data_IF_301310013433
#
_entry.id   IF_301310013433
#
_cell.length_a   1.000
_cell.length_b   1.000
_cell.length_c   1.000
_cell.angle_alpha   90.00
_cell.angle_beta   90.00
_cell.angle_gamma   90.00
#
_symmetry.space_group_name_H-M   'P 1'
#
loop_
_entity.id
_entity.type
_entity.pdbx_description
1 polymer ?
#
# COMPACT_ATOMS: atom_id res chain seq x y z
N UNK A 1 1.12 -15.12 4.52
CA UNK A 1 1.91 -14.14 3.68
C UNK A 1 3.65 -14.64 3.23
N UNK A 2 4.39 -14.51 2.37
CA UNK A 2 5.73 -15.41 2.31
C UNK A 2 6.17 -13.69 1.94
N UNK A 3 5.86 -12.39 1.14
CA UNK A 3 6.52 -11.47 1.23
C UNK A 3 5.30 -10.36 1.99
N UNK A 4 6.02 -9.52 3.01
CA UNK A 4 4.76 -8.68 3.43
C UNK A 4 6.21 -7.23 3.73
N UNK A 5 5.09 -5.94 3.18
CA UNK A 5 5.76 -4.74 3.57
C UNK A 5 5.04 -4.45 4.63
N UNK A 6 6.28 -3.75 5.73
CA UNK A 6 5.89 -3.13 7.07
C UNK A 6 6.10 -1.95 7.08
N UNK A 7 5.58 -0.15 7.62
CA UNK A 7 6.21 0.92 7.74
C UNK A 7 5.70 1.12 8.93
N UNK A 8 6.48 1.33 10.09
CA UNK A 8 6.75 2.01 11.15
C UNK A 8 6.77 3.19 11.27
N UNK A 9 6.19 4.18 11.68
CA UNK A 9 5.92 5.47 11.90
C UNK A 9 5.67 5.92 13.80
N UNK A 10 6.48 5.95 14.06
CA UNK A 10 7.02 6.33 15.70
C UNK A 10 6.64 7.79 16.13
N UNK A 11 5.78 7.87 17.44
CA UNK A 11 5.22 9.19 17.07
C UNK A 11 5.43 9.40 18.68
N UNK A 12 5.33 11.15 19.38
CA UNK A 12 5.48 10.95 20.35
C UNK A 12 3.74 10.73 20.96
N UNK A 13 3.61 10.42 22.29
CA UNK A 13 2.62 10.17 23.16
C UNK A 13 1.77 11.22 23.00
N UNK A 14 0.46 10.56 23.07
CA UNK A 14 -0.55 11.44 22.40
C UNK A 14 -0.48 12.36 21.51
N UNK A 15 -0.13 11.91 20.40
CA UNK A 15 -0.19 12.92 19.18
C UNK A 15 -0.19 11.48 17.95
N UNK A 16 -1.08 9.93 18.44
CA UNK A 16 -0.60 9.13 17.81
C UNK A 16 -2.29 8.97 17.00
N UNK A 17 -3.39 9.69 17.94
CA UNK A 17 -4.46 9.87 16.83
C UNK A 17 -4.97 10.48 15.88
N UNK A 18 -3.99 11.58 15.91
CA UNK A 18 -4.21 12.49 14.65
C UNK A 18 -3.09 12.15 13.29
N UNK A 19 -1.67 11.56 13.94
CA UNK A 19 -1.11 10.95 13.16
C UNK A 19 -1.21 9.51 12.64
N UNK A 20 -2.32 8.64 13.45
CA UNK A 20 -3.02 7.94 12.95
C UNK A 20 -4.28 7.83 12.06
N UNK A 21 -5.20 8.94 11.91
CA UNK A 21 -6.13 9.25 11.14
C UNK A 21 -5.47 9.75 9.88
N UNK A 22 -4.48 10.72 9.84
CA UNK A 22 -3.69 11.25 8.58
C UNK A 22 -3.01 9.76 8.01
N UNK A 23 -2.31 8.73 8.54
CA UNK A 23 -1.56 7.91 8.44
C UNK A 23 -2.79 6.76 7.40
N UNK A 24 -3.67 6.44 7.57
CA UNK A 24 -5.06 5.69 7.56
C UNK A 24 -5.50 6.54 6.27
N UNK A 25 -5.28 7.78 6.24
CA UNK A 25 -5.84 8.71 4.69
C UNK A 25 -5.02 8.67 3.91
N UNK A 26 -3.59 8.48 3.86
CA UNK A 26 -2.46 8.92 3.07
C UNK A 26 -2.66 7.15 2.48
N UNK A 27 -2.55 5.96 3.30
CA UNK A 27 -2.47 5.20 2.90
C UNK A 27 -4.01 4.42 1.31
N UNK A 28 -5.19 4.75 2.03
CA UNK A 28 -6.37 5.17 1.12
C UNK A 28 -5.91 5.74 0.04
N UNK A 29 -5.34 7.29 -0.26
CA UNK A 29 -5.07 8.05 -0.93
C UNK A 29 -4.21 7.24 -2.11
N UNK A 30 -3.20 6.55 -1.30
CA UNK A 30 -2.17 6.16 -2.27
C UNK A 30 -2.70 5.34 -2.69
N UNK A 31 -3.65 4.53 -2.64
CA UNK A 31 -4.00 2.74 -3.69
C UNK A 31 -4.64 3.47 -4.51
N UNK A 32 -5.74 4.89 -4.34
CA UNK A 32 -6.23 5.47 -5.47
C UNK A 32 -5.47 6.32 -6.33
N UNK A 33 -4.44 6.64 -5.90
CA UNK A 33 -3.61 7.19 -6.99
C UNK A 33 -2.65 6.24 -7.74
N UNK A 34 -2.13 5.05 -7.45
CA UNK A 34 -1.80 3.92 -8.63
C UNK A 34 -2.96 3.40 -8.90
N UNK A 35 -4.33 3.91 -9.49
CA UNK A 35 -5.40 3.68 -10.09
C UNK A 35 -6.73 2.74 -9.56
N UNK A 36 -6.60 1.77 -8.66
CA UNK A 36 -7.41 1.23 -7.84
C UNK A 36 -8.22 2.04 -7.93
N UNK A 37 -9.53 1.80 -8.09
CA UNK A 37 -11.28 2.02 -8.28
C UNK A 37 -11.67 2.34 -6.62
N UNK A 38 -12.39 3.59 -6.24
CA UNK A 38 -12.55 3.76 -5.09
C UNK A 38 -13.65 2.84 -4.75
N UNK A 39 -14.61 2.62 -5.81
CA UNK A 39 -16.26 1.41 -5.34
C UNK A 39 -15.20 0.45 -4.66
N UNK A 40 -14.08 -0.09 -5.11
CA UNK A 40 -13.67 -1.56 -4.67
C UNK A 40 -12.22 -1.13 -3.23
N UNK A 41 -12.22 -0.42 -2.83
CA UNK A 41 -11.82 0.02 -1.35
C UNK A 41 -12.73 0.39 -0.32
N UNK A 42 -12.28 -0.30 1.06
CA UNK A 42 -12.88 0.46 1.93
C UNK A 42 -12.30 0.39 3.13
N UNK A 43 -12.81 1.25 4.53
CA UNK A 43 -11.71 0.84 5.64
C UNK A 43 -13.05 -0.56 6.41
N UNK A 44 -12.39 -1.08 7.09
CA UNK A 44 -12.80 -1.92 8.35
C UNK A 44 -12.53 -1.91 9.39
N UNK A 45 -13.16 -1.60 10.28
CA UNK A 45 -12.47 -1.33 11.56
C UNK A 45 -12.77 -3.07 12.63
N UNK A 46 -11.66 -3.20 12.93
CA UNK A 46 -11.78 -4.56 13.92
C UNK A 46 -12.25 -4.45 14.84
N UNK A 47 -13.28 -5.19 15.03
CA UNK A 47 -14.62 -5.72 16.32
C UNK A 47 -13.66 -6.15 17.42
N UNK A 48 -12.58 -6.54 16.89
CA UNK A 48 -11.83 -7.13 18.74
C UNK A 48 -10.35 -7.06 18.78
N UNK A 49 -9.70 -5.70 18.81
CA UNK A 49 -8.54 -5.08 19.18
C UNK A 49 -7.79 -6.70 19.85
N UNK A 50 -6.36 -6.79 18.99
CA UNK A 50 -5.59 -7.59 20.00
C UNK A 50 -4.88 -6.52 21.60
N UNK A 51 -4.27 -7.26 22.10
CA UNK A 51 -3.62 -6.97 23.42
C UNK A 51 -2.89 -5.60 23.43
N UNK A 52 -2.33 -5.42 22.08
CA UNK A 52 -1.00 -4.64 21.88
C UNK A 52 -1.80 -3.25 20.78
N UNK A 53 -3.00 -3.14 20.20
CA UNK A 53 -3.21 -2.53 20.35
C UNK A 53 -4.43 -1.49 20.73
N UNK A 54 -4.22 -0.41 20.09
CA UNK A 54 -5.21 0.83 20.93
C UNK A 54 -6.55 0.77 19.76
N UNK A 55 -6.48 0.75 18.50
CA UNK A 55 -7.01 1.39 17.47
C UNK A 55 -6.49 0.01 16.15
N UNK A 56 -7.29 -0.33 15.60
CA UNK A 56 -6.64 -1.31 13.96
C UNK A 56 -7.60 -1.42 13.02
N UNK A 57 -7.90 -1.00 11.99
CA UNK A 57 -8.69 -1.07 10.71
C UNK A 57 -7.43 -1.74 9.88
N UNK A 58 -8.71 -2.11 8.74
CA UNK A 58 -8.01 -2.38 7.34
C UNK A 58 -8.54 -1.95 6.49
N UNK A 59 -7.41 -1.45 4.97
CA UNK A 59 -8.26 -1.32 3.57
C UNK A 59 -8.04 -2.51 3.02
N UNK A 60 -9.44 -3.44 2.69
CA UNK A 60 -10.16 -3.67 1.75
C UNK A 60 -10.34 -3.62 0.36
N UNK A 61 -9.68 -4.64 -0.24
CA UNK A 61 -11.04 -4.79 -1.08
C UNK A 61 -11.16 -5.66 -1.99
N UNK A 62 -12.52 -5.08 -2.70
CA UNK A 62 -13.66 -6.57 -3.12
C UNK A 62 -13.09 -6.97 -4.63
N UNK A 63 -12.48 -8.15 -3.98
CA UNK A 63 -11.83 -9.63 -5.06
C UNK A 63 -13.19 -9.84 -5.71
N UNK A 64 -13.06 -9.86 -6.87
CA UNK A 64 -13.68 -11.11 -8.12
C UNK A 64 -14.31 -12.10 -7.31
N UNK A 65 -15.98 -12.39 -6.93
CA UNK A 65 -15.79 -13.39 -6.87
C UNK A 65 -15.33 -14.05 -5.20
N UNK A 66 -14.94 -13.13 -4.92
CA UNK A 66 -14.85 -13.82 -2.98
C UNK A 66 -15.01 -11.89 -2.27
N UNK A 67 -15.32 -11.09 -2.70
CA UNK A 67 -15.99 -10.46 -2.30
C UNK A 67 -14.60 -9.14 -1.38
N UNK A 68 -15.51 -8.19 -0.34
CA UNK A 68 -14.22 -7.55 0.31
C UNK A 68 -13.07 -8.81 1.36
N UNK A 69 -12.09 -7.99 1.43
CA UNK A 69 -10.98 -9.12 2.03
C UNK A 69 -9.63 -7.75 2.41
N UNK A 70 -9.05 -8.12 3.23
CA UNK A 70 -7.77 -7.15 3.48
C UNK A 70 -6.87 -7.08 2.52
N UNK A 71 -6.58 -5.92 2.55
CA UNK A 71 -5.17 -6.17 1.46
C UNK A 71 -4.16 -5.02 2.30
N UNK A 72 -4.22 -4.37 3.46
CA UNK A 72 -3.58 -3.88 3.94
C UNK A 72 -4.00 -3.77 6.29
N UNK A 73 -3.22 -4.16 6.96
CA UNK A 73 -3.76 -3.47 7.94
C UNK A 73 -3.03 -2.68 8.59
N UNK A 74 -3.48 -1.36 9.53
CA UNK A 74 -2.94 -0.57 9.78
C UNK A 74 -3.33 -0.42 11.29
N UNK A 75 -2.28 -0.21 12.46
CA UNK A 75 -2.55 -0.13 13.64
C UNK A 75 -2.02 0.30 14.69
N UNK A 76 -2.97 1.25 15.22
CA UNK A 76 -1.92 1.85 16.52
C UNK A 76 -1.79 0.89 17.45
N UNK A 77 -0.01 0.56 17.32
CA UNK A 77 0.61 -0.49 18.57
C UNK A 77 0.43 -0.04 19.81
N UNK A 78 0.30 1.56 20.06
CA UNK A 78 1.10 1.86 21.47
C UNK A 78 2.64 1.92 21.50
N UNK A 79 3.10 2.17 22.59
CA UNK A 79 4.16 2.27 23.03
C UNK A 79 4.61 0.12 23.67
N UNK A 80 3.84 -0.51 23.50
CA UNK A 80 3.95 -1.65 24.03
C UNK A 80 5.01 -2.49 23.22
N UNK A 81 5.46 -2.93 22.11
CA UNK A 81 6.46 -3.21 21.79
C UNK A 81 7.66 -3.06 22.46
N UNK A 82 8.37 -1.77 22.28
CA UNK A 82 9.70 -1.26 23.09
C UNK A 82 9.55 -1.11 24.44
N UNK A 83 8.46 -1.01 25.11
CA UNK A 83 8.32 -1.12 26.80
C UNK A 83 8.78 -2.72 26.58
N UNK A 84 8.14 -3.80 25.69
CA UNK A 84 8.20 -5.05 26.32
C UNK A 84 10.07 -5.79 26.02
N UNK A 85 10.48 -4.97 24.65
CA UNK A 85 11.55 -5.12 24.21
C UNK A 85 12.94 -4.45 25.89
N UNK A 86 12.54 -3.27 25.86
CA UNK A 86 13.03 -2.62 26.89
C UNK A 86 13.30 -3.47 28.22
N UNK A 87 12.18 -4.48 28.29
CA UNK A 87 11.79 -4.92 29.52
C UNK A 87 12.85 -6.12 29.71
N UNK A 88 13.03 -6.45 28.70
CA UNK A 88 13.27 -8.51 28.55
C UNK A 88 15.42 -8.37 28.18
N UNK A 89 15.42 -6.78 27.50
CA UNK A 89 16.69 -6.81 26.86
C UNK A 89 17.85 -5.80 27.52
N UNK A 90 17.16 -4.99 28.43
CA UNK A 90 17.37 -4.07 29.47
C UNK A 90 18.17 -3.24 28.52
N UNK A 91 17.85 -3.40 27.32
CA UNK A 91 18.08 -1.68 26.36
C UNK A 91 17.32 -0.55 26.68
N UNK A 92 17.91 1.08 26.21
CA UNK A 92 17.30 1.93 26.30
C UNK A 92 17.01 2.16 24.98
N UNK A 93 15.56 1.82 24.85
CA UNK A 93 14.98 2.34 23.57
C UNK A 93 14.00 3.40 23.28
N UNK A 94 14.50 4.57 24.07
CA UNK A 94 13.51 5.91 24.73
C UNK A 94 14.45 6.92 23.45
N UNK A 95 13.47 7.44 22.95
CA UNK A 95 13.86 8.64 22.02
C UNK A 95 14.10 9.80 22.94
N UNK A 96 14.83 9.79 22.62
CA UNK A 96 15.69 11.60 22.74
C UNK A 96 15.05 12.49 22.04
N UNK A 97 14.19 13.91 21.98
CA UNK A 97 14.25 14.79 21.30
C UNK A 97 15.40 15.96 21.32
N UNK A 98 16.15 15.75 19.91
CA UNK A 98 16.87 17.13 20.00
C UNK A 98 16.39 18.34 19.97
N UNK A 99 15.66 18.69 20.20
CA UNK A 99 15.24 20.29 20.04
C UNK A 99 15.19 20.41 21.76
N UNK A 100 14.40 19.82 22.25
CA UNK A 100 13.72 19.83 23.82
C UNK A 100 14.54 19.09 25.27
N UNK A 101 15.28 17.53 24.14
CA UNK A 101 15.92 16.90 25.52
C UNK A 101 14.81 15.85 26.03
N UNK A 102 13.97 16.11 25.58
CA UNK A 102 12.76 15.25 26.74
C UNK A 102 12.92 14.01 26.41
N UNK A 103 13.21 12.59 27.06
CA UNK A 103 13.28 11.24 26.81
C UNK A 103 11.77 10.48 26.99
N UNK A 104 11.40 10.32 25.97
CA UNK A 104 9.87 9.28 26.14
C UNK A 104 10.02 7.94 25.45
N UNK A 105 8.99 6.94 25.55
CA UNK A 105 9.11 5.71 24.90
C UNK A 105 8.00 5.88 23.92
N UNK A 106 8.90 5.98 22.36
CA UNK A 106 7.61 6.41 21.28
C UNK A 106 6.53 5.73 20.92
N UNK A 107 5.53 5.77 20.64
CA UNK A 107 4.30 5.20 20.11
C UNK A 107 4.28 4.72 18.66
N UNK A 108 3.89 3.67 18.25
CA UNK A 108 4.47 3.11 17.05
C UNK A 108 2.76 3.08 16.61
N UNK A 109 2.85 3.57 15.29
CA UNK A 109 1.88 3.69 14.23
C UNK A 109 2.47 2.56 12.97
N UNK A 110 2.03 1.67 12.76
CA UNK A 110 2.14 0.59 11.55
C UNK A 110 1.27 0.13 10.26
N UNK A 111 1.71 0.11 9.23
CA UNK A 111 0.83 -0.60 8.05
C UNK A 111 1.49 -1.70 7.75
N UNK A 112 0.92 -2.64 7.40
CA UNK A 112 1.33 -3.95 6.82
C UNK A 112 0.56 -4.34 5.46
N UNK A 113 1.61 -4.69 4.40
CA UNK A 113 0.79 -5.07 3.44
C UNK A 113 1.32 -5.82 2.85
N UNK A 114 0.48 -7.39 2.69
CA UNK A 114 0.10 -8.83 1.89
C UNK A 114 0.65 -8.40 0.47
N UNK A 115 1.90 -8.08 0.07
CA UNK A 115 2.54 -8.22 -1.22
C UNK A 115 1.54 -8.90 -2.37
N UNK A 116 1.33 -10.49 -2.35
CA UNK A 116 0.72 -11.23 -3.13
C UNK A 116 -0.87 -10.74 -3.13
N UNK A 117 -1.66 -9.94 -1.66
CA UNK A 117 -3.02 -10.00 -1.75
C UNK A 117 -2.98 -8.64 -2.98
N UNK A 118 -1.64 -7.61 -2.24
CA UNK A 118 -2.17 -6.29 -3.19
C UNK A 118 -1.79 -6.21 -5.00
N UNK A 119 -0.40 -7.22 -4.99
CA UNK A 119 -0.31 -7.68 -6.44
C UNK A 119 -2.10 -8.26 -6.52
N UNK A 120 -2.57 -8.82 -6.79
CA UNK A 120 -3.89 -9.60 -7.01
C UNK A 120 -4.97 -8.50 -7.29
N UNK A 121 -4.77 -7.42 -6.49
CA UNK A 121 -5.56 -6.42 -6.33
C UNK A 121 -5.31 -5.52 -7.37
N UNK A 122 -4.14 -5.16 -7.57
CA UNK A 122 -3.90 -4.42 -8.79
C UNK A 122 -4.38 -4.78 -9.94
N UNK A 123 -3.92 -6.01 -9.86
CA UNK A 123 -3.76 -6.96 -11.52
C UNK A 123 -5.73 -7.15 -11.80
N UNK A 124 -6.42 -7.76 -10.75
CA UNK A 124 -8.01 -7.57 -11.00
C UNK A 124 -8.60 -6.10 -11.14
N UNK A 125 -8.20 -5.15 -10.38
CA UNK A 125 -8.66 -3.75 -10.69
C UNK A 125 -8.40 -3.75 -12.71
N UNK A 126 -7.05 -3.53 -13.06
CA UNK A 126 -6.37 -3.54 -14.14
C UNK A 126 -6.78 -4.26 -15.36
N UNK A 127 -7.47 -5.25 -14.80
CA UNK A 127 -8.21 -6.38 -15.93
C UNK A 127 -9.67 -5.55 -16.62
N UNK A 128 -9.48 -5.61 -18.36
CA UNK A 128 -10.73 -5.07 -18.46
C UNK A 128 -10.92 -6.00 -19.87
N UNK A 129 -11.84 -6.25 -20.25
CA UNK A 129 -12.53 -6.96 -21.66
C UNK A 129 -13.04 -5.66 -22.15
N UNK A 130 -12.74 -5.43 -23.56
CA UNK A 130 -13.15 -4.73 -24.84
C UNK A 130 -14.20 -5.40 -26.15
N UNK A 131 -14.51 -5.09 -26.49
CA UNK A 131 -15.46 -5.21 -27.50
C UNK A 131 -14.72 -4.73 -28.66
N UNK A 132 -14.14 -5.39 -29.92
CA UNK A 132 -13.19 -4.89 -31.26
C UNK A 132 -13.87 -5.93 -32.34
N UNK A 133 -14.25 -5.09 -33.23
CA UNK A 133 -14.98 -5.79 -34.20
C UNK A 133 -15.38 -7.54 -34.35
N UNK A 134 -16.50 -7.36 -33.55
CA UNK A 134 -16.95 -8.79 -33.37
C UNK A 134 -16.29 -9.87 -32.31
N UNK A 135 -15.43 -9.30 -31.84
CA UNK A 135 -14.23 -10.33 -30.86
C UNK A 135 -14.26 -9.33 -29.55
N UNK A 136 -13.88 -10.21 -28.03
CA UNK A 136 -13.72 -9.43 -27.17
C UNK A 136 -12.06 -9.67 -26.96
N UNK A 137 -11.39 -8.53 -26.35
CA UNK A 137 -10.25 -8.36 -26.38
C UNK A 137 -9.99 -8.39 -24.54
N UNK A 138 -8.94 -8.80 -24.06
CA UNK A 138 -8.37 -8.64 -22.78
C UNK A 138 -7.02 -7.48 -23.00
N UNK A 139 -7.37 -6.97 -22.07
CA UNK A 139 -6.81 -5.87 -21.83
C UNK A 139 -6.39 -5.72 -20.09
N UNK A 140 -4.92 -5.24 -19.85
CA UNK A 140 -4.66 -4.83 -18.46
C UNK A 140 -4.23 -2.92 -18.35
N UNK A 141 -5.21 -2.64 -17.66
CA UNK A 141 -5.07 -0.90 -18.08
C UNK A 141 -4.59 -0.59 -16.25
N UNK A 142 -2.94 -0.83 -16.21
CA UNK A 142 -2.05 -0.93 -15.74
C UNK A 142 -2.05 0.75 -15.31
N UNK A 143 -1.98 1.31 -13.82
CA UNK A 143 -1.76 2.87 -13.96
C UNK A 143 -0.53 2.65 -14.56
N UNK A 144 0.25 4.29 -15.02
CA UNK A 144 1.48 4.38 -15.74
C UNK A 144 2.71 4.07 -15.23
N UNK A 145 2.35 4.57 -13.51
CA UNK A 145 3.31 4.67 -12.59
C UNK A 145 3.43 2.77 -12.15
N UNK A 146 2.79 2.22 -12.56
CA UNK A 146 2.70 0.42 -12.28
C UNK A 146 3.53 -0.20 -13.70
N UNK A 147 2.99 0.38 -14.79
CA UNK A 147 3.39 -0.39 -16.40
C UNK A 147 4.61 -0.46 -16.26
N UNK A 148 5.56 -1.62 -16.24
CA UNK A 148 7.11 -1.96 -16.51
C UNK A 148 7.22 -0.84 -17.91
N UNK A 149 6.72 -1.05 -18.81
CA UNK A 149 6.99 0.19 -20.01
C UNK A 149 5.64 1.29 -20.49
N UNK A 150 5.98 2.32 -19.99
CA UNK A 150 4.89 3.57 -20.48
C UNK A 150 4.60 3.80 -21.50
N UNK A 151 5.90 4.11 -22.50
CA UNK A 151 5.76 4.07 -23.89
C UNK A 151 6.55 3.13 -24.31
N UNK A 152 5.62 2.65 -25.64
CA UNK A 152 6.03 1.83 -26.87
C UNK A 152 6.07 2.52 -28.04
N UNK A 153 7.23 3.03 -28.46
CA UNK A 153 7.92 3.28 -30.14
C UNK A 153 7.79 2.06 -31.25
N UNK A 154 6.64 2.00 -31.65
CA UNK A 154 6.51 1.05 -33.42
C UNK A 154 6.72 1.32 -34.38
N UNK A 155 7.69 0.88 -35.42
CA UNK A 155 7.66 1.33 -36.40
C UNK A 155 6.33 0.73 -37.33
N UNK A 156 5.82 1.38 -38.14
CA UNK A 156 4.01 1.35 -39.00
C UNK A 156 4.54 -0.31 -39.82
N UNK A 157 5.69 -0.30 -40.48
CA UNK A 157 5.81 -1.36 -41.30
C UNK A 157 7.11 -2.07 -41.05
N UNK A 158 7.55 -2.99 -40.12
CA UNK A 158 8.34 -3.93 -39.59
C UNK A 158 9.72 -4.09 -40.70
N UNK A 159 9.14 -4.28 -41.68
CA UNK A 159 9.87 -4.74 -42.94
C UNK A 159 10.27 -3.58 -43.94
N UNK A 160 10.18 -2.05 -43.68
CA UNK A 160 11.05 -1.19 -43.85
C UNK A 160 11.98 -0.38 -42.72
N UNK A 161 13.51 -0.76 -43.30
CA UNK A 161 14.67 -0.30 -42.71
C UNK A 161 14.71 1.15 -42.07
N UNK A 162 13.69 1.75 -42.47
CA UNK A 162 14.00 3.50 -42.77
C UNK A 162 12.80 3.91 -41.98
N UNK A 163 11.43 2.79 -41.68
CA UNK A 163 11.02 3.32 -40.33
C UNK A 163 11.28 2.35 -38.91
N UNK A 164 11.98 1.46 -39.54
CA UNK A 164 12.57 0.55 -37.66
C UNK A 164 13.78 1.53 -37.45
N UNK A 165 14.74 1.54 -38.42
CA UNK A 165 15.69 3.10 -37.81
C UNK A 165 15.11 4.55 -36.86
N UNK A 166 14.45 4.92 -37.67
CA UNK A 166 13.54 5.90 -37.27
C UNK A 166 12.94 5.37 -35.47
N UNK A 167 11.93 4.41 -35.89
CA UNK A 167 11.52 4.30 -34.43
C UNK A 167 12.58 3.94 -33.67
N UNK A 168 13.93 3.94 -33.38
CA UNK A 168 14.82 3.44 -32.71
C UNK A 168 15.54 4.58 -32.28
N UNK A 169 15.30 5.79 -33.50
CA UNK A 169 16.06 7.34 -32.67
C UNK A 169 15.06 7.45 -31.94
N UNK A 170 14.12 7.19 -31.83
CA UNK A 170 12.86 8.24 -30.59
C UNK A 170 13.03 7.22 -29.34
#
# INVERSE_FOLDING_TARGET
ELEQADTQLFVKPNQNKEAYEKLKQERLDWYLSIGIKPENLRFKQHDNLVFYASDAWDIEYNFPGLGFDEIEGIHDRTNYDLTQHMEFSGADLRYTDSETGEKYIPWILETSVGMGRMFLAVMSDAYHEEEMDGSTRVVLKLHTDLAPYRVAVSPLLKNKPELVAKAREV
#
